data_IF_567871690817
#
_entry.id   IF_567871690817
#
_cell.length_a   1.000
_cell.length_b   1.000
_cell.length_c   1.000
_cell.angle_alpha   90.00
_cell.angle_beta   90.00
_cell.angle_gamma   90.00
#
_symmetry.space_group_name_H-M   'P 1'
#
loop_
_entity.id
_entity.type
_entity.pdbx_description
1 polymer ?
#
# COMPACT_ATOMS: atom_id res chain seq x y z
N UNK A 1 -27.05 -6.45 -1.16
CA UNK A 1 -25.35 -6.72 -1.87
C UNK A 1 -24.73 -6.30 -3.13
N UNK A 2 -24.14 -5.64 -3.67
CA UNK A 2 -24.06 -5.22 -4.94
C UNK A 2 -22.83 -6.57 -5.51
N UNK A 3 -23.39 -6.70 -6.80
CA UNK A 3 -22.90 -7.62 -7.55
C UNK A 3 -21.09 -6.50 -8.03
N UNK A 4 -20.50 -7.54 -6.92
CA UNK A 4 -19.12 -6.88 -7.42
C UNK A 4 -18.40 -7.01 -5.95
N UNK A 5 -17.27 -6.08 -5.90
CA UNK A 5 -15.67 -6.91 -4.50
C UNK A 5 -15.67 -5.45 -3.78
N UNK A 6 -15.66 -6.03 -2.63
CA UNK A 6 -14.74 -4.73 -1.53
C UNK A 6 -13.82 -4.61 -1.35
N UNK A 7 -12.44 -4.11 -1.56
CA UNK A 7 -11.14 -4.65 -1.81
C UNK A 7 -10.05 -3.25 -0.27
N UNK A 8 -9.37 -3.84 0.35
CA UNK A 8 -8.32 -2.63 0.86
C UNK A 8 -8.88 -1.88 1.67
N UNK A 9 -9.78 -2.32 2.81
CA UNK A 9 -10.69 -1.54 3.33
C UNK A 9 -9.24 -0.78 4.53
N UNK A 10 -9.49 0.61 4.48
CA UNK A 10 -8.43 1.85 5.43
C UNK A 10 -9.18 2.83 5.90
N UNK A 11 -9.06 2.51 7.50
CA UNK A 11 -9.26 3.55 8.33
C UNK A 11 -8.89 4.77 8.47
N UNK A 12 -9.66 5.75 8.06
CA UNK A 12 -8.78 7.29 8.44
C UNK A 12 -7.99 7.18 10.15
N UNK A 13 -7.19 8.39 9.86
CA UNK A 13 -6.95 8.26 11.28
C UNK A 13 -7.54 8.82 12.26
N UNK A 14 -8.40 10.04 11.65
CA UNK A 14 -9.37 10.19 12.87
C UNK A 14 -10.62 8.74 13.49
N UNK A 15 -10.60 7.61 12.70
CA UNK A 15 -11.55 7.02 13.07
C UNK A 15 -12.97 7.18 12.71
N UNK A 16 -13.21 8.17 11.33
CA UNK A 16 -14.28 8.66 11.39
C UNK A 16 -15.00 7.75 9.83
N UNK A 17 -13.96 7.31 9.04
CA UNK A 17 -14.04 6.94 7.71
C UNK A 17 -13.28 5.60 7.52
N UNK A 18 -13.73 4.92 6.38
CA UNK A 18 -13.07 4.05 6.19
C UNK A 18 -13.28 3.70 4.70
N UNK A 19 -12.36 4.17 4.20
CA UNK A 19 -11.44 4.18 2.33
C UNK A 19 -11.50 3.10 1.94
N UNK A 20 -12.07 2.43 0.77
CA UNK A 20 -11.73 0.92 0.28
C UNK A 20 -11.71 1.11 -1.60
N UNK A 21 -11.45 0.16 -1.72
CA UNK A 21 -11.49 -0.22 -3.11
C UNK A 21 -12.90 -1.00 -3.73
N UNK A 22 -13.82 -0.13 -4.65
CA UNK A 22 -15.02 -0.86 -4.48
C UNK A 22 -15.48 -1.27 -5.85
N UNK A 23 -16.15 -1.98 -6.53
CA UNK A 23 -16.36 -2.33 -8.15
C UNK A 23 -17.91 -2.66 -7.85
N UNK A 24 -18.89 -1.38 -8.13
CA UNK A 24 -20.34 -1.54 -8.24
C UNK A 24 -21.26 -0.97 -9.82
N UNK A 25 -20.42 -0.65 -10.52
CA UNK A 25 -20.91 -0.48 -11.45
C UNK A 25 -19.33 -1.04 -13.00
N UNK A 26 -19.27 -1.96 -12.70
CA UNK A 26 -17.98 -2.58 -13.74
C UNK A 26 -16.76 -1.89 -13.77
N UNK A 27 -16.44 -0.85 -13.18
CA UNK A 27 -15.51 -0.23 -13.07
C UNK A 27 -14.70 -0.08 -11.56
N UNK A 28 -13.27 -0.80 -11.30
CA UNK A 28 -12.64 -0.35 -10.07
C UNK A 28 -12.01 1.04 -9.57
N UNK A 29 -12.43 1.57 -8.61
CA UNK A 29 -12.98 2.77 -8.27
C UNK A 29 -12.33 3.05 -6.55
N UNK A 30 -11.95 4.07 -6.11
CA UNK A 30 -12.33 4.54 -4.62
C UNK A 30 -13.51 5.15 -4.35
N UNK A 31 -13.59 4.42 -2.98
CA UNK A 31 -15.01 4.80 -2.15
C UNK A 31 -14.46 5.35 -0.40
N UNK A 32 -15.73 5.79 -0.07
CA UNK A 32 -15.31 6.65 1.31
C UNK A 32 -16.55 6.13 1.86
N UNK A 33 -16.93 5.87 2.95
CA UNK A 33 -18.25 4.97 3.63
C UNK A 33 -18.04 5.57 5.37
N UNK A 34 -18.68 6.73 6.22
CA UNK A 34 -18.69 7.08 7.68
C UNK A 34 -18.15 5.40 8.62
N UNK A 35 -17.57 5.37 9.39
CA UNK A 35 -16.99 4.09 10.26
C UNK A 35 -18.15 3.87 10.74
N UNK A 36 -19.36 4.90 11.07
CA UNK A 36 -20.34 4.32 11.37
C UNK A 36 -21.48 3.51 10.79
N UNK A 37 -20.93 3.45 9.43
CA UNK A 37 -21.94 3.08 8.71
C UNK A 37 -22.33 3.61 7.87
N UNK A 38 -23.35 3.53 6.23
CA UNK A 38 -23.55 4.73 5.51
C UNK A 38 -24.00 4.24 4.46
N UNK A 39 -24.43 5.24 3.15
CA UNK A 39 -23.75 4.69 2.03
C UNK A 39 -22.66 5.18 1.42
N UNK A 40 -21.85 4.24 0.72
CA UNK A 40 -20.89 4.21 0.03
C UNK A 40 -20.69 5.83 -1.19
N UNK A 41 -19.68 6.69 -0.77
CA UNK A 41 -19.57 7.18 -1.98
C UNK A 41 -18.44 7.67 -2.81
N UNK A 42 -18.35 7.30 -3.86
CA UNK A 42 -17.65 7.15 -5.15
C UNK A 42 -17.05 8.60 -5.59
N UNK A 43 -14.89 8.14 -4.92
CA UNK A 43 -14.47 9.51 -5.06
C UNK A 43 -13.80 9.52 -6.73
N UNK A 44 -13.09 8.52 -7.08
CA UNK A 44 -12.69 8.46 -8.62
C UNK A 44 -13.10 7.87 -9.71
N UNK A 45 -13.50 8.57 -10.57
CA UNK A 45 -14.33 8.16 -12.04
C UNK A 45 -13.34 7.78 -13.25
N UNK A 46 -12.92 6.25 -13.13
CA UNK A 46 -11.76 6.51 -14.07
C UNK A 46 -12.03 5.38 -14.93
N UNK A 47 -11.78 5.70 -16.38
CA UNK A 47 -11.44 4.56 -17.86
C UNK A 47 -11.07 3.83 -17.70
N UNK A 48 -11.25 2.61 -17.13
CA UNK A 48 -10.02 1.39 -16.85
C UNK A 48 -9.68 0.54 -17.98
N UNK A 49 -10.78 0.87 -19.10
CA UNK A 49 -10.05 -0.35 -19.77
C UNK A 49 -10.17 -1.83 -20.00
N UNK A 50 -10.48 -2.62 -19.20
CA UNK A 50 -10.83 -4.15 -19.08
C UNK A 50 -9.53 -4.05 -18.22
N UNK A 51 -9.07 -3.57 -17.30
CA UNK A 51 -7.93 -3.71 -16.06
C UNK A 51 -8.32 -3.65 -15.01
N UNK A 52 -9.55 -3.69 -14.31
CA UNK A 52 -10.27 -4.02 -13.33
C UNK A 52 -10.53 -5.87 -13.01
N UNK A 53 -10.46 -6.50 -13.57
CA UNK A 53 -9.96 -7.96 -13.18
C UNK A 53 -9.35 -8.54 -12.07
N UNK A 54 -10.12 -9.05 -11.03
CA UNK A 54 -9.29 -9.67 -10.03
C UNK A 54 -8.49 -10.59 -10.40
N UNK A 55 -8.73 -11.47 -11.39
CA UNK A 55 -7.45 -12.72 -11.75
C UNK A 55 -6.40 -12.00 -12.57
N UNK A 56 -6.21 -10.54 -12.99
CA UNK A 56 -5.39 -9.60 -13.47
C UNK A 56 -4.27 -10.01 -12.27
N UNK A 57 -2.88 -10.77 -12.79
CA UNK A 57 -1.62 -10.57 -11.84
C UNK A 57 -1.07 -9.35 -11.40
N UNK A 58 -1.82 -8.32 -11.77
CA UNK A 58 -0.84 -6.92 -11.35
C UNK A 58 -2.30 -6.58 -10.27
N UNK A 59 -3.58 -7.40 -9.88
CA UNK A 59 -4.44 -6.46 -8.94
C UNK A 59 -5.24 -5.60 -9.89
N UNK A 60 -6.63 -5.23 -8.99
CA UNK A 60 -7.33 -4.10 -9.64
C UNK A 60 -6.86 -2.61 -9.71
N UNK A 61 -7.53 -1.76 -10.22
CA UNK A 61 -6.86 -0.36 -10.43
C UNK A 61 -7.97 0.21 -9.65
N UNK A 62 -7.25 1.49 -9.28
CA UNK A 62 -7.42 2.58 -7.94
C UNK A 62 -7.74 1.85 -6.48
N UNK A 63 -6.34 1.21 -6.34
CA UNK A 63 -6.18 0.32 -5.11
C UNK A 63 -6.03 1.02 -3.87
N UNK A 64 -6.75 0.89 -2.76
CA UNK A 64 -6.61 1.78 -2.11
C UNK A 64 -5.29 1.92 -1.09
N UNK A 65 -4.31 2.40 -0.53
CA UNK A 65 -3.05 2.28 0.02
C UNK A 65 -3.65 2.53 1.40
N UNK A 66 -3.75 3.95 1.51
CA UNK A 66 -4.10 4.61 3.12
C UNK A 66 -4.85 5.93 3.05
N UNK A 67 -3.95 6.60 3.95
CA UNK A 67 -4.74 8.02 4.45
C UNK A 67 -3.68 9.45 4.76
N UNK A 68 -3.89 10.23 3.87
CA UNK A 68 -2.88 10.96 4.58
C UNK A 68 -3.19 11.27 6.12
N UNK A 69 -2.15 11.83 6.93
CA UNK A 69 -2.20 11.96 8.26
C UNK A 69 -3.08 12.70 8.72
N UNK A 70 -3.75 13.99 8.51
CA UNK A 70 -4.63 14.66 8.72
C UNK A 70 -6.14 14.01 8.52
N UNK A 71 -6.50 12.77 7.70
CA UNK A 71 -7.49 12.44 7.52
C UNK A 71 -8.39 13.12 6.48
N UNK A 72 -7.39 13.94 5.72
CA UNK A 72 -8.24 15.21 4.52
C UNK A 72 -8.37 13.94 3.23
N UNK A 73 -6.97 13.27 3.00
CA UNK A 73 -6.88 12.65 1.73
C UNK A 73 -6.93 11.22 1.51
N UNK A 74 -6.99 10.47 0.58
CA UNK A 74 -7.19 9.01 0.40
C UNK A 74 -5.97 9.05 -0.53
N UNK A 75 -5.23 7.97 -0.08
CA UNK A 75 -3.75 7.43 -0.76
C UNK A 75 -4.37 6.59 -1.55
N UNK A 76 -4.27 6.16 -2.99
CA UNK A 76 -4.29 4.87 -3.63
C UNK A 76 -3.38 5.21 -4.89
N UNK A 77 -3.35 3.74 -5.48
CA UNK A 77 -2.73 3.72 -6.27
C UNK A 77 -3.51 3.40 -7.57
N UNK A 78 -2.67 3.91 -9.31
CA UNK A 78 -3.78 3.84 -10.12
C UNK A 78 -3.00 3.44 -11.48
N UNK A 79 -3.38 2.49 -12.57
CA UNK A 79 -2.17 2.08 -13.64
C UNK A 79 -3.43 3.33 -14.93
N UNK A 80 -4.12 3.69 -14.51
CA UNK A 80 -4.80 4.80 -15.13
C UNK A 80 -3.76 5.28 -16.35
N UNK A 81 -2.55 5.70 -15.81
CA UNK A 81 -1.78 6.82 -17.09
C UNK A 81 -0.30 6.06 -16.94
N UNK A 82 -0.39 4.19 -17.01
CA UNK A 82 0.88 4.04 -17.37
C UNK A 82 0.56 2.56 -18.39
N UNK A 83 1.72 3.32 -19.11
CA UNK A 83 1.70 2.20 -20.28
C UNK A 83 2.02 0.41 -20.14
N UNK A 84 2.82 -0.09 -19.09
CA UNK A 84 2.71 -0.87 -18.70
C UNK A 84 1.90 -1.68 -17.41
N UNK A 85 1.37 -2.84 -17.28
CA UNK A 85 0.19 -2.76 -16.19
C UNK A 85 1.75 -3.67 -14.61
N UNK A 86 2.86 -3.06 -14.84
CA UNK A 86 3.58 -4.06 -13.90
C UNK A 86 3.95 -2.63 -12.69
N UNK A 87 3.51 -1.48 -13.43
CA UNK A 87 3.96 -0.22 -12.08
C UNK A 87 2.54 0.55 -12.43
N UNK A 88 2.68 1.40 -11.70
CA UNK A 88 1.68 2.25 -11.20
C UNK A 88 1.75 3.64 -10.36
N UNK A 89 1.03 4.51 -10.60
CA UNK A 89 1.04 6.02 -10.24
C UNK A 89 0.96 6.08 -8.69
N UNK A 90 1.14 6.33 -7.80
CA UNK A 90 0.47 7.02 -6.70
C UNK A 90 -0.22 8.46 -6.58
N UNK A 91 -1.55 8.69 -6.05
CA UNK A 91 -2.07 9.41 -6.38
C UNK A 91 -2.82 9.58 -4.66
N UNK A 92 -3.25 10.79 -4.66
CA UNK A 92 -4.03 11.34 -3.70
C UNK A 92 -5.94 11.82 -4.18
N UNK A 93 -6.82 11.86 -3.38
CA UNK A 93 -8.29 12.44 -3.80
C UNK A 93 -8.71 12.46 -2.61
N UNK A 94 -9.08 13.91 -2.72
CA UNK A 94 -10.08 14.89 -1.09
C UNK A 94 -10.83 13.41 -0.90
N UNK A 95 -11.18 13.55 0.56
CA UNK A 95 -12.22 12.75 1.36
C UNK A 95 -13.39 13.16 0.92
N UNK A 96 -13.38 14.21 1.20
CA UNK A 96 -15.11 15.28 0.88
C UNK A 96 -15.35 15.09 -0.83
N UNK A 97 -14.37 14.54 -1.82
CA UNK A 97 -14.41 14.49 -3.06
C UNK A 97 -13.49 15.64 -4.13
N UNK A 98 -14.00 15.41 -5.10
CA UNK A 98 -12.84 16.98 -5.71
C UNK A 98 -11.46 16.11 -6.79
N UNK A 99 -10.86 16.65 -7.23
CA UNK A 99 -9.78 16.10 -8.09
C UNK A 99 -8.63 15.28 -7.62
N UNK A 100 -8.05 14.56 -8.28
CA UNK A 100 -7.08 13.56 -7.51
C UNK A 100 -5.79 13.96 -8.45
N UNK A 101 -5.01 13.94 -7.36
CA UNK A 101 -3.71 14.83 -7.18
C UNK A 101 -2.30 13.62 -7.33
N UNK A 102 -1.95 13.57 -8.58
CA UNK A 102 -0.23 13.31 -8.42
C UNK A 102 0.54 13.26 -7.59
N UNK A 103 1.16 12.04 -6.85
CA UNK A 103 2.44 11.97 -6.35
C UNK A 103 3.45 12.10 -7.03
N UNK A 104 4.68 12.87 -7.44
CA UNK A 104 5.49 13.35 -7.99
C UNK A 104 6.60 12.37 -7.81
N UNK A 105 6.38 11.10 -8.26
CA UNK A 105 7.09 9.59 -8.18
C UNK A 105 6.79 9.20 -9.60
N UNK A 106 7.91 8.67 -9.98
CA UNK A 106 7.98 7.80 -11.29
C UNK A 106 6.91 6.36 -11.19
N UNK A 107 7.05 6.07 -10.11
CA UNK A 107 6.42 4.79 -9.79
C UNK A 107 6.22 4.55 -8.30
N UNK A 108 4.74 3.76 -8.41
CA UNK A 108 4.88 3.67 -7.06
C UNK A 108 3.52 2.34 -6.94
N UNK A 109 3.90 1.19 -5.85
CA UNK A 109 3.59 0.32 -5.36
C UNK A 109 2.48 0.33 -4.33
N UNK A 110 3.13 0.06 -2.95
CA UNK A 110 2.91 0.30 -1.86
C UNK A 110 3.09 1.39 -1.16
N UNK A 111 2.67 2.17 -0.49
CA UNK A 111 3.10 3.36 0.39
C UNK A 111 2.63 3.59 2.07
N UNK A 112 3.51 4.65 2.73
CA UNK A 112 2.74 4.97 4.03
C UNK A 112 3.40 6.37 4.28
N UNK A 113 2.71 6.90 4.93
CA UNK A 113 2.77 8.22 5.21
C UNK A 113 3.85 8.52 6.55
N UNK A 114 4.90 9.29 6.76
CA UNK A 114 5.42 9.41 7.85
C UNK A 114 4.62 10.31 8.77
N UNK A 115 4.05 9.90 10.21
CA UNK A 115 3.31 10.73 10.81
C UNK A 115 3.05 11.83 10.66
N UNK A 116 4.49 12.87 10.78
CA UNK A 116 4.41 14.33 9.88
C UNK A 116 3.85 14.76 8.95
N UNK A 117 3.30 13.52 8.45
CA UNK A 117 2.87 13.80 6.47
C UNK A 117 4.00 14.37 5.64
N UNK A 118 5.15 14.70 6.34
CA UNK A 118 6.38 15.44 4.95
C UNK A 118 6.88 14.41 4.32
N UNK A 119 7.04 12.85 4.50
CA UNK A 119 7.86 12.14 3.79
C UNK A 119 6.76 10.74 3.89
N UNK A 120 6.76 10.21 2.50
CA UNK A 120 6.51 9.28 1.77
C UNK A 120 7.40 7.45 1.83
N UNK A 121 7.56 6.70 2.82
CA UNK A 121 7.73 5.48 2.50
C UNK A 121 7.08 4.93 1.25
N UNK A 122 7.83 4.47 0.56
CA UNK A 122 7.17 3.85 -0.74
C UNK A 122 8.07 2.31 -1.01
N UNK A 123 7.47 1.37 -2.12
CA UNK A 123 8.23 1.00 -3.01
C UNK A 123 7.43 0.93 -4.53
N UNK A 124 8.51 0.47 -5.84
CA UNK A 124 7.87 0.72 -6.95
C UNK A 124 6.55 -0.59 -7.43
N UNK A 125 6.70 -1.48 -7.55
CA UNK A 125 5.86 -2.24 -7.86
C UNK A 125 4.59 -3.23 -6.78
N UNK A 126 3.75 -3.02 -7.35
CA UNK A 126 2.49 -3.57 -6.39
C UNK A 126 2.81 -5.51 -7.17
N UNK A 127 2.79 -6.19 -5.78
CA UNK A 127 3.15 -7.99 -6.16
C UNK A 127 2.30 -8.51 -5.32
N UNK A 128 1.47 -8.28 -4.18
CA UNK A 128 0.42 -8.86 -3.48
C UNK A 128 -0.19 -9.85 -4.45
N UNK A 129 -0.63 -10.05 -5.74
CA UNK A 129 -1.51 -10.57 -6.37
C UNK A 129 -0.65 -11.86 -7.51
N UNK A 130 0.93 -11.41 -7.11
CA UNK A 130 1.48 -12.35 -7.81
C UNK A 130 1.91 -13.45 -7.24
N UNK A 131 2.58 -14.51 -8.38
CA UNK A 131 2.83 -15.51 -8.23
C UNK A 131 3.97 -16.51 -8.15
N UNK A 132 4.65 -14.93 -8.23
CA UNK A 132 6.57 -15.47 -8.17
C UNK A 132 7.09 -15.20 -7.29
N UNK A 133 8.17 -15.82 -6.64
CA UNK A 133 8.47 -15.87 -5.01
C UNK A 133 10.10 -16.29 -5.67
N UNK A 134 10.54 -15.23 -5.00
CA UNK A 134 12.47 -15.59 -5.07
C UNK A 134 12.91 -15.03 -5.87
N UNK A 135 12.01 -14.03 -6.68
CA UNK A 135 12.47 -13.16 -7.69
C UNK A 135 13.80 -12.61 -7.26
N UNK A 136 14.89 -12.33 -8.37
CA UNK A 136 16.34 -12.04 -7.98
C UNK A 136 16.62 -10.88 -9.63
N UNK A 137 16.48 -9.71 -9.50
CA UNK A 137 16.35 -9.20 -10.57
C UNK A 137 16.24 -7.86 -10.86
N UNK A 138 15.91 -6.97 -11.85
CA UNK A 138 15.74 -5.48 -11.64
C UNK A 138 14.62 -4.78 -11.53
N UNK A 139 13.82 -5.78 -11.67
CA UNK A 139 12.41 -5.54 -10.60
C UNK A 139 12.36 -6.32 -9.22
N UNK A 140 12.91 -6.78 -8.27
CA UNK A 140 12.89 -7.10 -6.97
C UNK A 140 12.88 -5.64 -6.78
N UNK A 141 12.03 -5.29 -5.88
CA UNK A 141 11.55 -3.80 -5.04
C UNK A 141 12.31 -3.47 -3.90
N UNK A 142 12.78 -2.23 -3.40
CA UNK A 142 13.54 -1.95 -2.17
C UNK A 142 12.52 -0.70 -1.47
N UNK A 143 12.71 -0.66 -0.41
CA UNK A 143 11.92 0.06 0.52
C UNK A 143 12.76 1.61 0.49
N UNK A 144 11.85 2.64 -0.44
CA UNK A 144 12.40 3.78 -0.39
C UNK A 144 11.76 5.34 0.65
N UNK A 145 11.79 6.27 0.66
CA UNK A 145 11.38 7.29 1.26
C UNK A 145 11.77 8.69 0.31
N UNK A 146 10.47 9.02 0.02
CA UNK A 146 10.75 10.48 -0.74
C UNK A 146 9.97 11.59 -0.06
N UNK A 147 10.42 12.55 -0.02
CA UNK A 147 10.35 14.08 0.89
C UNK A 147 9.74 15.41 0.29
N UNK A 148 8.76 15.52 0.77
CA UNK A 148 7.96 16.12 0.21
C UNK A 148 8.58 17.65 0.05
N UNK A 149 9.19 17.74 1.00
CA UNK A 149 10.12 19.10 1.13
C UNK A 149 11.30 19.76 0.20
N UNK A 150 11.79 18.41 -0.06
CA UNK A 150 13.17 18.98 -0.81
C UNK A 150 12.80 17.88 -2.41
N UNK A 151 11.96 17.44 -2.58
CA UNK A 151 11.68 16.64 -3.45
C UNK A 151 12.73 15.59 -3.88
N UNK A 152 13.52 14.81 -2.59
CA UNK A 152 14.41 13.81 -2.78
C UNK A 152 13.58 12.65 -2.60
N UNK A 153 14.02 11.63 -3.17
CA UNK A 153 13.88 10.25 -3.12
C UNK A 153 15.53 9.42 -2.77
N UNK A 154 15.27 8.68 -1.78
CA UNK A 154 16.70 7.76 -1.08
C UNK A 154 16.03 6.93 -0.74
N UNK A 155 16.27 5.65 -1.24
CA UNK A 155 16.86 4.24 -1.10
C UNK A 155 17.10 3.64 0.02
N UNK A 156 16.21 3.32 0.77
CA UNK A 156 16.56 2.99 2.21
C UNK A 156 16.88 1.44 2.41
N UNK A 157 16.48 0.00 1.83
CA UNK A 157 16.75 -1.17 1.82
C UNK A 157 18.08 -1.48 0.40
N UNK A 158 18.28 -2.09 0.25
CA UNK A 158 19.14 -2.60 -0.48
C UNK A 158 19.74 -3.86 -0.58
N UNK A 159 18.64 -5.28 -1.21
CA UNK A 159 18.36 -5.80 -1.06
C UNK A 159 18.66 -6.86 -2.36
N UNK A 160 19.16 -7.86 -2.93
CA UNK A 160 19.15 -8.87 -4.05
C UNK A 160 17.48 -9.45 -4.18
N UNK A 161 16.77 -9.14 -3.20
CA UNK A 161 15.26 -9.49 -3.03
C UNK A 161 14.28 -8.56 -2.69
N UNK A 162 12.95 -8.84 -2.78
CA UNK A 162 12.11 -7.92 -2.31
C UNK A 162 12.14 -7.81 -1.28
N UNK A 163 11.95 -6.41 -1.21
CA UNK A 163 11.34 -5.56 0.30
C UNK A 163 10.27 -4.64 -0.50
N UNK A 164 9.43 -4.83 0.52
CA UNK A 164 7.78 -4.32 0.11
C UNK A 164 7.23 -3.98 0.95
N UNK A 165 5.64 -3.07 1.00
CA UNK A 165 4.88 -3.08 2.12
C UNK A 165 5.61 -1.96 3.42
N UNK A 166 5.83 -1.30 2.56
CA UNK A 166 6.25 -0.20 3.63
C UNK A 166 5.49 0.61 4.85
N UNK A 167 5.80 0.15 6.17
CA UNK A 167 4.61 0.99 7.11
C UNK A 167 5.14 1.56 8.11
N UNK A 168 4.61 2.78 7.77
CA UNK A 168 6.08 3.74 9.12
C UNK A 168 4.58 3.96 10.44
N UNK A 169 6.15 3.64 11.39
CA UNK A 169 5.25 3.36 12.95
C UNK A 169 5.11 5.00 13.37
N UNK A 170 4.32 4.84 14.24
CA UNK A 170 3.16 5.40 14.89
C UNK A 170 4.26 6.76 15.66
N UNK A 171 5.41 6.43 16.18
CA UNK A 171 6.70 7.20 16.28
C UNK A 171 7.48 8.23 15.43
N UNK A 172 7.46 7.68 14.62
CA UNK A 172 7.92 8.33 13.26
C UNK A 172 9.30 7.27 13.13
N UNK A 173 9.95 6.81 13.91
CA UNK A 173 11.04 6.28 14.00
C UNK A 173 11.34 4.99 13.14
N UNK A 174 10.63 3.94 12.95
CA UNK A 174 10.69 2.95 12.08
C UNK A 174 10.01 2.85 10.78
N UNK A 175 10.06 1.72 10.11
CA UNK A 175 9.58 1.43 8.85
C UNK A 175 9.20 0.03 8.89
N UNK A 176 8.25 -0.36 9.38
CA UNK A 176 7.88 -2.17 8.86
C UNK A 176 7.77 -1.99 7.55
N UNK A 177 8.36 -3.42 7.01
CA UNK A 177 8.16 -3.38 5.96
C UNK A 177 8.11 -5.61 5.44
N UNK A 178 7.59 -6.13 4.58
CA UNK A 178 8.05 -7.16 4.13
C UNK A 178 8.85 -7.78 3.11
N UNK A 179 9.92 -8.84 3.80
CA UNK A 179 11.29 -9.24 2.53
C UNK A 179 11.18 -11.03 2.57
N UNK A 180 11.57 -11.45 1.89
CA UNK A 180 12.07 -12.48 1.33
C UNK A 180 12.91 -13.20 1.18
N UNK A 181 14.22 -12.39 1.51
CA UNK A 181 15.27 -12.56 1.99
C UNK A 181 15.70 -13.98 2.25
N UNK A 182 15.20 -14.09 3.33
CA UNK A 182 15.40 -15.67 3.86
C UNK A 182 14.11 -16.65 2.76
N UNK A 183 13.92 -16.36 2.02
CA UNK A 183 12.93 -17.73 1.03
C UNK A 183 11.33 -17.17 1.50
N UNK A 184 11.48 -16.56 2.86
CA UNK A 184 9.44 -16.13 3.29
C UNK A 184 9.75 -15.12 3.22
N UNK A 185 8.36 -14.62 2.79
CA UNK A 185 8.09 -13.19 2.99
C UNK A 185 7.67 -13.19 4.43
N UNK A 186 8.67 -12.81 5.54
CA UNK A 186 8.59 -12.21 6.76
C UNK A 186 8.63 -10.67 6.96
N UNK A 187 8.23 -10.33 8.03
CA UNK A 187 8.43 -9.23 8.62
C UNK A 187 9.54 -8.40 8.83
N UNK A 188 9.77 -7.42 8.69
CA UNK A 188 11.10 -6.85 9.17
C UNK A 188 10.91 -5.20 10.04
N UNK A 189 11.69 -4.58 10.38
CA UNK A 189 11.78 -3.28 10.75
C UNK A 189 13.41 -2.60 10.46
N UNK A 190 13.30 -1.53 9.37
CA UNK A 190 14.35 -0.77 9.48
C UNK A 190 14.19 0.78 10.67
N UNK A 191 15.25 1.05 11.30
CA UNK A 191 15.12 1.57 12.32
C UNK A 191 16.06 3.28 11.37
N UNK A 192 15.29 4.11 11.20
CA UNK A 192 15.51 5.26 10.80
C UNK A 192 16.71 6.32 11.54
N UNK A 193 17.03 5.95 12.82
CA UNK A 193 18.38 6.77 13.63
C UNK A 193 19.69 5.86 13.31
N UNK A 194 20.18 4.54 13.25
CA UNK A 194 21.13 3.86 13.06
C UNK A 194 21.39 3.14 12.17
N UNK A 195 20.38 3.25 10.83
CA UNK A 195 19.74 2.92 9.56
C UNK A 195 20.16 0.90 9.68
N UNK A 196 19.46 0.58 10.77
CA UNK A 196 19.77 -0.84 10.95
C UNK A 196 18.60 -1.98 10.49
N UNK A 197 18.18 -2.74 9.85
CA UNK A 197 17.07 -3.86 9.54
C UNK A 197 17.61 -4.88 10.33
N UNK A 198 16.40 -5.18 11.02
CA UNK A 198 16.37 -6.31 11.83
C UNK A 198 14.65 -7.39 11.67
N UNK A 199 14.60 -8.56 11.75
CA UNK A 199 13.88 -9.34 11.01
C UNK A 199 13.65 -9.50 12.49
N UNK A 200 11.58 -9.37 12.05
CA UNK A 200 11.03 -9.78 13.60
C UNK A 200 9.86 -10.81 13.59
N UNK A 201 9.62 -11.59 12.63
CA UNK A 201 9.20 -13.11 12.25
C UNK A 201 9.96 -13.94 11.66
N UNK A 202 9.71 -15.24 12.17
CA UNK A 202 10.98 -15.89 11.57
C UNK A 202 10.13 -17.53 11.04
N UNK A 203 8.64 -17.19 10.10
CA UNK A 203 8.36 -18.26 9.14
C UNK A 203 9.05 -19.43 8.51
N UNK A 204 8.99 -20.46 7.99
CA UNK A 204 9.02 -21.29 7.32
C UNK A 204 8.47 -21.52 6.39
N UNK A 205 6.79 -21.86 6.33
CA UNK A 205 6.40 -22.48 5.30
C UNK A 205 5.35 -21.46 4.58
N UNK A 206 5.25 -20.19 5.24
CA UNK A 206 4.29 -19.69 4.26
C UNK A 206 4.44 -18.12 4.13
N UNK A 207 4.42 -17.67 3.14
CA UNK A 207 4.86 -16.31 3.38
C UNK A 207 3.36 -14.83 4.44
N UNK A 208 4.02 -14.13 4.60
CA UNK A 208 2.76 -13.08 5.06
C UNK A 208 2.53 -12.39 4.18
N UNK A 209 1.28 -12.37 3.89
CA UNK A 209 0.59 -11.08 2.83
C UNK A 209 -0.36 -10.38 3.73
N UNK A 210 -0.61 -9.43 2.86
CA UNK A 210 -1.50 -8.00 3.41
C UNK A 210 -1.01 -7.70 4.83
N UNK A 211 -0.07 -7.22 5.28
CA UNK A 211 0.30 -6.59 6.47
C UNK A 211 -0.28 -5.26 6.42
N UNK A 212 -1.07 -4.78 7.64
CA UNK A 212 -1.35 -3.47 7.74
C UNK A 212 -1.07 -3.23 8.98
N UNK A 213 -0.62 -2.11 9.14
CA UNK A 213 -0.16 -1.68 10.89
C UNK A 213 -1.64 -0.75 11.32
N UNK A 214 -1.87 -0.52 12.18
CA UNK A 214 -2.58 -0.05 12.80
C UNK A 214 -2.62 0.34 14.63
N UNK A 215 -2.22 1.48 14.97
CA UNK A 215 -1.84 1.92 16.05
C UNK A 215 -0.12 1.49 16.09
N UNK A 216 0.30 0.63 17.03
CA UNK A 216 1.28 -0.68 17.17
C UNK A 216 1.36 -1.54 16.96
N UNK A 217 0.11 -2.05 16.50
CA UNK A 217 -0.12 -3.61 15.97
C UNK A 217 -0.09 -3.59 14.33
N UNK A 218 0.52 -4.56 13.93
CA UNK A 218 0.85 -5.20 12.70
C UNK A 218 -0.47 -6.34 12.39
N UNK A 219 -1.15 -6.32 11.66
CA UNK A 219 -2.38 -7.58 11.17
C UNK A 219 -1.42 -8.37 9.99
N UNK A 220 -1.92 -9.62 9.87
CA UNK A 220 -1.51 -9.78 8.78
C UNK A 220 -1.99 -11.36 8.29
N UNK A 221 -2.16 -11.70 6.75
CA UNK A 221 -2.59 -13.25 6.60
C UNK A 221 -1.31 -13.64 6.59
N UNK A 222 -1.03 -15.06 6.92
CA UNK A 222 -0.52 -15.98 6.73
C UNK A 222 -1.02 -17.87 6.62
N UNK A 223 -0.81 -17.96 5.69
CA UNK A 223 -1.51 -19.45 5.50
C UNK A 223 -2.87 -19.79 5.41
N UNK A 224 -3.85 -18.31 5.27
CA UNK A 224 -5.05 -18.70 5.26
C UNK A 224 -5.42 -18.27 6.95
N UNK A 225 -4.73 -17.85 7.17
CA UNK A 225 -4.90 -17.47 8.82
C UNK A 225 -4.37 -16.08 8.98
N UNK A 226 -5.12 -15.61 9.93
CA UNK A 226 -5.29 -13.80 10.39
C UNK A 226 -4.43 -14.15 11.49
N UNK A 227 -3.25 -13.19 11.55
CA UNK A 227 -2.30 -13.61 13.02
C UNK A 227 -1.86 -11.75 13.36
N UNK A 228 -2.00 -11.31 14.17
CA UNK A 228 -1.52 -9.90 14.90
C UNK A 228 -0.22 -10.20 15.82
N UNK A 229 0.82 -9.02 15.28
CA UNK A 229 2.51 -8.85 15.39
C UNK A 229 1.63 -7.73 16.93
N UNK A 230 2.64 -7.66 17.84
CA UNK A 230 2.73 -6.67 18.81
C UNK A 230 3.90 -6.36 19.17
#
# INVERSE_FOLDING_TARGET
SDIGYEMFPRISPDGKYIAFTGQYDGNTEVFVIPSAGGIPRRLTYTATLNRDDLGDRMGPNNIVIGWTPDSKHILFRTRQFTFNDFTGQLMTVPAEGGEAVEIPLKNGGFASYSPDGKKLAYNYVFREFRTWKRYQGGMADDIRIYDFDTHQSQKITDEIRQDIIPMWSADGNKIYFISDRDDIMNLYVYNLSDKTTRQLTFNKDYDIKFPALGGDQIVYEQGGILYKFD
#
